data_IF_390187730929
#
_entry.id   IF_390187730929
#
_cell.length_a   1.000
_cell.length_b   1.000
_cell.length_c   1.000
_cell.angle_alpha   90.00
_cell.angle_beta   90.00
_cell.angle_gamma   90.00
#
_symmetry.space_group_name_H-M   'P 1'
#
loop_
_entity.id
_entity.type
_entity.pdbx_description
1 polymer ?
#
# COMPACT_ATOMS: atom_id res chain seq x y z
N UNK A 1 -32.53 1.27 26.54
CA UNK A 1 -31.18 2.39 26.05
C UNK A 1 -30.12 1.92 26.45
N UNK A 2 -29.84 1.30 27.39
CA UNK A 2 -28.47 1.33 27.71
C UNK A 2 -27.79 -0.13 26.99
N UNK A 3 -28.24 -1.30 26.45
CA UNK A 3 -28.35 -2.09 25.54
C UNK A 3 -27.64 -0.92 23.80
N UNK A 4 -28.08 -0.68 23.54
CA UNK A 4 -28.06 0.17 21.83
C UNK A 4 -26.90 0.71 22.37
N UNK A 5 -26.09 1.72 23.56
CA UNK A 5 -25.30 2.39 23.47
C UNK A 5 -24.11 1.67 23.70
N UNK A 6 -24.00 0.13 24.28
CA UNK A 6 -23.16 -0.77 24.43
C UNK A 6 -22.47 -1.17 22.84
N UNK A 7 -23.86 -1.24 21.95
CA UNK A 7 -23.58 -2.00 21.20
C UNK A 7 -23.37 -1.15 19.85
N UNK A 8 -23.59 0.18 20.04
CA UNK A 8 -22.89 1.27 19.58
C UNK A 8 -21.21 1.08 19.47
N UNK A 9 -20.70 1.10 21.13
CA UNK A 9 -19.59 1.61 21.67
C UNK A 9 -18.19 0.26 20.89
N UNK A 10 -19.17 -0.90 21.25
CA UNK A 10 -18.31 -1.92 20.61
C UNK A 10 -18.02 -1.94 19.38
N UNK A 11 -18.68 -1.18 18.37
CA UNK A 11 -18.92 -1.62 16.88
C UNK A 11 -17.79 -0.41 16.57
N UNK A 12 -17.74 0.87 17.45
CA UNK A 12 -17.15 2.20 17.02
C UNK A 12 -15.43 1.36 18.18
N UNK A 13 -15.40 0.70 18.69
CA UNK A 13 -14.23 0.45 19.40
C UNK A 13 -13.61 -1.25 18.61
N UNK A 14 -14.46 -2.32 17.90
CA UNK A 14 -14.14 -2.85 16.73
C UNK A 14 -13.81 -2.48 15.30
N UNK A 15 -14.13 -1.17 15.23
CA UNK A 15 -14.00 -0.21 13.70
C UNK A 15 -12.59 0.53 14.15
N UNK A 16 -12.30 0.69 14.92
CA UNK A 16 -11.13 1.84 15.10
C UNK A 16 -9.96 0.95 15.47
N UNK A 17 -9.69 -0.24 15.51
CA UNK A 17 -8.47 -0.99 15.53
C UNK A 17 -7.91 -0.94 14.09
N UNK A 18 -9.12 -1.84 13.12
CA UNK A 18 -8.36 -2.05 11.62
C UNK A 18 -7.67 -1.03 11.27
N UNK A 19 -8.09 0.51 11.54
CA UNK A 19 -7.74 1.69 10.96
C UNK A 19 -6.26 2.42 11.47
N UNK A 20 -5.75 1.87 12.40
CA UNK A 20 -5.13 2.68 13.25
C UNK A 20 -3.44 2.41 13.26
N UNK A 21 -3.47 0.86 12.89
CA UNK A 21 -1.72 0.32 12.49
C UNK A 21 -1.13 0.24 11.13
N UNK A 22 -1.61 0.57 10.71
CA UNK A 22 -0.46 1.57 9.06
C UNK A 22 0.51 1.96 9.69
N UNK A 23 1.68 1.47 9.92
CA UNK A 23 3.06 2.08 10.24
C UNK A 23 2.85 3.34 8.61
N UNK A 24 3.47 4.67 8.93
CA UNK A 24 3.45 5.38 7.89
C UNK A 24 4.42 4.78 7.02
N UNK A 25 4.64 3.92 6.48
CA UNK A 25 4.90 2.70 5.32
C UNK A 25 4.05 2.07 4.85
N UNK A 26 3.34 1.54 5.73
CA UNK A 26 1.95 0.90 5.16
C UNK A 26 1.12 1.52 4.45
N UNK A 27 0.51 3.08 4.98
CA UNK A 27 0.24 3.97 4.44
C UNK A 27 0.45 4.59 2.48
N UNK A 28 1.70 4.37 2.79
CA UNK A 28 2.53 5.11 1.32
C UNK A 28 2.80 3.73 0.61
N UNK A 29 2.75 2.82 0.86
CA UNK A 29 2.33 1.60 0.27
C UNK A 29 0.91 1.08 -0.24
N UNK A 30 -0.10 1.23 0.41
CA UNK A 30 -1.27 1.20 -0.07
C UNK A 30 -1.75 2.72 -1.26
N UNK A 31 -1.18 3.43 -0.88
CA UNK A 31 -1.05 4.40 -1.67
C UNK A 31 -0.48 4.54 -3.59
N UNK A 32 0.82 4.30 -3.25
CA UNK A 32 1.62 3.86 -4.30
C UNK A 32 0.76 2.90 -5.17
N UNK A 33 0.93 1.72 -4.74
CA UNK A 33 0.21 0.63 -5.13
C UNK A 33 -1.41 1.21 -5.87
N UNK A 34 -1.97 1.36 -5.18
CA UNK A 34 -3.62 2.31 -5.83
C UNK A 34 -3.33 2.67 -7.01
N UNK A 35 -2.06 3.63 -6.98
CA UNK A 35 -1.79 4.67 -8.05
C UNK A 35 -1.64 3.61 -9.47
N UNK A 36 -0.49 2.24 -8.86
CA UNK A 36 0.29 1.76 -9.91
C UNK A 36 -0.62 0.65 -10.44
N UNK A 37 -1.98 0.87 -9.82
CA UNK A 37 -3.35 -0.27 -10.42
C UNK A 37 -4.02 0.56 -11.93
N UNK A 38 -3.65 1.68 -12.08
CA UNK A 38 -3.81 2.66 -13.21
C UNK A 38 -2.92 2.75 -14.25
N UNK A 39 -1.78 2.02 -13.79
CA UNK A 39 -0.59 1.97 -14.94
C UNK A 39 -0.17 0.70 -15.33
N UNK A 40 -0.99 -0.22 -15.12
CA UNK A 40 -1.08 -1.85 -15.16
C UNK A 40 -0.60 -2.14 -16.68
N UNK A 41 -2.00 -1.20 -17.82
CA UNK A 41 -1.67 -1.05 -19.48
C UNK A 41 -0.13 -0.77 -19.34
N UNK A 42 0.49 -0.42 -19.02
CA UNK A 42 1.67 0.38 -19.60
C UNK A 42 2.78 -0.44 -19.63
N UNK A 43 2.85 -1.77 -18.97
CA UNK A 43 3.47 -2.67 -18.58
C UNK A 43 4.46 -2.33 -17.21
N UNK A 44 5.66 -3.12 -17.18
CA UNK A 44 6.64 -3.06 -16.19
C UNK A 44 7.60 -1.77 -16.37
N UNK A 45 7.19 -1.34 -17.76
CA UNK A 45 8.90 -0.10 -17.70
C UNK A 45 7.53 1.51 -17.13
N UNK A 46 6.08 1.14 -17.69
CA UNK A 46 5.73 2.19 -17.07
C UNK A 46 5.04 2.45 -15.79
N UNK A 47 5.45 0.95 -14.85
CA UNK A 47 4.93 1.07 -13.19
C UNK A 47 6.33 1.54 -12.91
N UNK A 48 7.40 1.03 -13.08
CA UNK A 48 8.76 1.26 -12.83
C UNK A 48 9.61 2.90 -12.82
N UNK A 49 8.58 3.92 -13.89
CA UNK A 49 8.52 4.92 -14.24
C UNK A 49 8.11 6.34 -13.21
N UNK A 50 6.27 5.59 -12.92
CA UNK A 50 6.00 6.28 -11.63
C UNK A 50 6.31 5.51 -10.61
N UNK A 51 6.88 4.40 -10.45
CA UNK A 51 7.15 4.32 -8.96
C UNK A 51 9.18 5.17 -8.19
N UNK A 52 9.51 5.59 -9.43
CA UNK A 52 10.79 5.67 -9.10
C UNK A 52 10.89 7.10 -9.01
N UNK A 53 9.56 8.39 -9.74
CA UNK A 53 9.21 9.36 -9.75
C UNK A 53 8.33 9.69 -8.26
N UNK A 54 7.86 8.56 -7.43
CA UNK A 54 7.18 8.71 -6.39
C UNK A 54 8.05 8.51 -4.94
N UNK A 55 9.26 8.01 -5.16
CA UNK A 55 10.46 8.07 -4.78
C UNK A 55 11.37 9.39 -4.75
N UNK A 56 11.48 10.30 -5.74
CA UNK A 56 11.81 11.02 -5.78
C UNK A 56 11.09 12.65 -4.45
N UNK A 57 9.96 12.18 -4.47
CA UNK A 57 9.08 13.17 -3.19
C UNK A 57 9.40 12.47 -1.46
N UNK A 58 10.56 11.92 -1.48
CA UNK A 58 11.06 11.59 -0.41
C UNK A 58 12.52 11.45 -0.18
N UNK A 59 12.90 12.78 -0.33
CA UNK A 59 14.83 13.05 -0.48
C UNK A 59 15.55 11.95 0.67
N UNK A 60 14.99 11.69 1.88
CA UNK A 60 15.77 11.32 2.72
C UNK A 60 16.16 9.76 2.31
N UNK A 61 15.06 9.39 1.49
CA UNK A 61 15.28 7.84 1.70
C UNK A 61 15.45 7.59 -0.24
N UNK A 62 15.34 8.69 -0.88
CA UNK A 62 14.91 8.23 -2.60
C UNK A 62 15.84 7.18 -3.28
N UNK A 63 16.88 6.95 -2.70
CA UNK A 63 17.89 5.87 -3.62
C UNK A 63 17.67 4.67 -2.64
N UNK A 64 16.87 4.47 -1.42
CA UNK A 64 16.50 3.06 -0.73
C UNK A 64 15.40 2.79 -1.49
N UNK A 65 14.48 3.81 -2.08
CA UNK A 65 13.11 3.81 -2.09
C UNK A 65 13.33 3.15 -3.31
N UNK A 66 13.96 3.84 -4.66
CA UNK A 66 14.50 3.94 -5.70
C UNK A 66 15.06 1.99 -6.31
N UNK A 67 15.81 1.77 -5.33
CA UNK A 67 16.37 0.16 -5.05
C UNK A 67 15.21 -0.71 -4.97
N UNK A 68 14.08 -0.55 -3.68
CA UNK A 68 13.19 -1.41 -3.39
C UNK A 68 12.31 -1.45 -4.61
N UNK A 69 11.75 -0.36 -5.57
CA UNK A 69 11.33 -0.25 -6.37
C UNK A 69 11.91 -1.30 -7.31
N UNK A 70 13.04 -1.42 -7.81
CA UNK A 70 13.76 -1.65 -8.80
C UNK A 70 13.78 -3.59 -8.38
N UNK A 71 14.23 -3.86 -6.83
CA UNK A 71 13.67 -5.12 -6.74
C UNK A 71 12.71 -5.85 -6.91
N UNK A 72 11.60 -4.96 -6.73
CA UNK A 72 10.08 -5.70 -6.37
C UNK A 72 9.32 -5.49 -7.54
N UNK A 73 8.94 -4.18 -8.80
CA UNK A 73 8.13 -3.93 -9.42
C UNK A 73 7.98 -4.70 -10.61
N UNK A 74 8.71 -6.33 -10.41
CA UNK A 74 8.69 -7.03 -11.75
C UNK A 74 7.30 -8.26 -11.13
N UNK A 75 7.38 -8.17 -9.24
CA UNK A 75 6.40 -9.12 -8.34
C UNK A 75 5.01 -8.00 -8.45
N UNK A 76 5.07 -6.74 -8.18
CA UNK A 76 4.08 -5.70 -8.13
C UNK A 76 3.29 -6.27 -9.42
N UNK A 77 4.11 -5.78 -10.67
CA UNK A 77 3.29 -6.42 -11.70
C UNK A 77 2.25 -7.45 -11.87
N UNK A 78 2.93 -8.47 -11.75
CA UNK A 78 2.51 -9.42 -11.97
C UNK A 78 1.10 -10.07 -10.97
N UNK A 79 1.64 -9.19 -9.50
CA UNK A 79 0.10 -9.62 -8.56
C UNK A 79 -0.75 -8.56 -9.29
N UNK A 80 -0.69 -7.13 -9.21
CA UNK A 80 -1.35 -6.13 -9.76
C UNK A 80 -2.27 -6.98 -11.38
N UNK A 81 -1.76 -7.82 -12.00
CA UNK A 81 -1.85 -8.18 -13.24
C UNK A 81 -3.54 -9.79 -12.54
N UNK A 82 -2.83 -10.01 -11.65
CA UNK A 82 -3.59 -11.28 -11.11
C UNK A 82 -4.63 -11.15 -10.35
N UNK A 83 -5.07 -9.43 -9.31
CA UNK A 83 -5.88 -8.57 -9.04
C UNK A 83 -5.64 -8.77 -7.52
N UNK A 84 -4.45 -9.10 -7.54
CA UNK A 84 -4.13 -9.33 -6.11
C UNK A 84 -4.62 -7.88 -5.29
N UNK A 85 -5.27 -7.76 -3.93
CA UNK A 85 -5.15 -7.01 -3.13
C UNK A 85 -4.20 -6.08 -2.88
N UNK A 86 -4.91 -4.71 -2.55
CA UNK A 86 -3.53 -3.60 -2.57
C UNK A 86 -2.78 -3.94 -1.21
N UNK A 87 -3.21 -4.58 -0.21
CA UNK A 87 -3.57 -4.74 1.36
C UNK A 87 -2.37 -5.61 1.48
N UNK A 88 -3.15 -7.21 0.55
CA UNK A 88 -1.83 -8.58 0.33
C UNK A 88 -0.58 -7.61 -0.33
N UNK A 89 0.06 -7.03 -1.11
CA UNK A 89 1.11 -6.58 -1.97
C UNK A 89 1.51 -5.77 -0.98
N UNK A 90 1.24 -4.98 -0.01
CA UNK A 90 1.96 -4.22 0.91
C UNK A 90 2.55 -5.10 1.96
N UNK A 91 1.39 -6.38 2.46
CA UNK A 91 1.77 -7.35 3.38
C UNK A 91 3.61 -8.30 2.82
N UNK A 92 3.19 -8.58 1.22
CA UNK A 92 4.44 -9.19 0.90
C UNK A 92 6.08 -8.21 0.42
N UNK A 93 5.15 -7.15 0.79
CA UNK A 93 6.30 -6.39 0.72
C UNK A 93 6.95 -6.00 1.92
N UNK A 94 6.43 -6.46 3.25
CA UNK A 94 6.46 -6.28 4.00
C UNK A 94 6.53 -4.52 5.01
N UNK A 95 5.68 -4.02 4.52
CA UNK A 95 5.32 -2.68 4.49
C UNK A 95 4.43 -2.52 5.44
N UNK A 96 3.34 -3.72 5.79
CA UNK A 96 2.21 -3.78 6.58
C UNK A 96 2.14 -5.24 6.53
N UNK A 97 1.85 -5.58 7.81
CA UNK A 97 1.60 -6.83 8.60
C UNK A 97 0.48 -6.85 9.41
#
# INVERSE_FOLDING_TARGET
MRLLLVLLAVIVLAGGHVAYWDLPFCGMCKDLVGKLKGHVEGGVSGLTQFATKFCDNVPLVAEGCKSMVKDNIDRIAAELKNNVETEKICIHMQLCW
#
